data_IF_363198885823
#
_entry.id   IF_363198885823
#
_cell.length_a   1.000
_cell.length_b   1.000
_cell.length_c   1.000
_cell.angle_alpha   90.00
_cell.angle_beta   90.00
_cell.angle_gamma   90.00
#
_symmetry.space_group_name_H-M   'P 1'
#
loop_
_entity.id
_entity.type
_entity.pdbx_description
1 polymer ?
#
# COMPACT_ATOMS: atom_id res chain seq x y z
N UNK A 1 45.71 -82.63 -18.60
CA UNK A 1 45.74 -81.90 -19.27
C UNK A 1 44.61 -80.68 -19.42
N UNK A 2 44.98 -79.83 -19.16
CA UNK A 2 44.56 -78.11 -19.41
C UNK A 2 43.35 -77.89 -20.17
N UNK A 3 42.42 -77.37 -19.54
CA UNK A 3 42.33 -75.65 -19.58
C UNK A 3 41.50 -74.58 -19.14
N UNK A 4 41.53 -74.00 -18.33
CA UNK A 4 41.01 -72.31 -18.52
C UNK A 4 40.98 -71.45 -17.30
N UNK A 5 41.49 -70.17 -17.66
CA UNK A 5 41.76 -69.11 -16.38
C UNK A 5 41.89 -67.53 -16.83
N UNK A 6 40.74 -67.03 -16.47
CA UNK A 6 40.58 -65.75 -16.54
C UNK A 6 41.58 -64.41 -16.26
N UNK A 7 41.50 -63.24 -17.08
CA UNK A 7 42.02 -62.10 -16.53
C UNK A 7 41.05 -61.11 -17.21
N UNK A 8 40.46 -60.05 -17.01
CA UNK A 8 41.38 -58.72 -16.02
C UNK A 8 40.47 -57.50 -15.52
N UNK A 9 40.32 -56.67 -14.63
CA UNK A 9 39.88 -55.86 -14.28
C UNK A 9 40.40 -54.24 -15.06
N UNK A 10 39.47 -53.80 -15.03
CA UNK A 10 39.31 -51.90 -14.24
C UNK A 10 38.92 -50.92 -14.97
N UNK A 11 38.10 -49.95 -13.74
CA UNK A 11 38.36 -48.51 -14.33
C UNK A 11 37.20 -48.01 -14.67
N UNK A 12 36.30 -47.18 -13.53
CA UNK A 12 35.77 -45.90 -13.46
C UNK A 12 34.83 -45.43 -14.33
N UNK A 13 33.44 -45.02 -14.12
CA UNK A 13 33.10 -43.81 -14.11
C UNK A 13 31.28 -43.91 -13.43
N UNK A 14 30.99 -42.95 -12.70
CA UNK A 14 29.97 -42.78 -12.20
C UNK A 14 29.20 -41.29 -12.24
N UNK A 15 28.20 -40.38 -12.87
CA UNK A 15 27.83 -39.42 -12.88
C UNK A 15 27.44 -38.98 -11.75
N UNK A 16 27.57 -37.42 -11.46
CA UNK A 16 26.40 -36.39 -10.64
C UNK A 16 25.00 -36.30 -10.69
N UNK A 17 24.50 -36.75 -9.82
CA UNK A 17 23.12 -35.94 -9.90
C UNK A 17 22.87 -34.97 -9.32
N UNK A 18 22.26 -33.83 -10.00
CA UNK A 18 21.66 -32.64 -9.37
C UNK A 18 20.48 -32.73 -8.29
N UNK A 19 20.41 -32.49 -7.43
CA UNK A 19 18.87 -32.04 -6.66
C UNK A 19 17.58 -31.12 -7.65
N UNK A 20 16.69 -31.25 -8.09
CA UNK A 20 15.77 -29.87 -8.12
C UNK A 20 15.34 -29.15 -6.87
N UNK A 21 15.19 -27.83 -7.19
CA UNK A 21 14.44 -27.33 -6.23
C UNK A 21 13.48 -27.48 -5.85
N UNK A 22 12.32 -28.20 -4.82
CA UNK A 22 11.27 -28.16 -3.97
C UNK A 22 10.65 -26.77 -4.31
N UNK A 23 9.57 -27.04 -5.27
CA UNK A 23 8.31 -25.85 -5.24
C UNK A 23 7.52 -25.77 -3.77
N UNK A 24 7.62 -25.16 -2.87
CA UNK A 24 6.64 -25.20 -1.93
C UNK A 24 5.06 -24.90 -2.90
N UNK A 25 4.13 -25.94 -2.64
CA UNK A 25 3.19 -25.36 -3.00
C UNK A 25 1.88 -25.07 -1.81
N UNK A 26 1.44 -24.17 -1.37
CA UNK A 26 0.60 -23.67 -0.33
C UNK A 26 -0.46 -24.53 -0.46
N UNK A 27 -1.21 -25.00 0.65
CA UNK A 27 -2.29 -26.32 0.57
C UNK A 27 -2.78 -25.38 1.48
N UNK A 28 -4.30 -25.40 1.24
CA UNK A 28 -5.45 -24.74 1.99
C UNK A 28 -5.64 -25.70 2.89
N UNK A 29 -5.04 -24.96 4.41
CA UNK A 29 -5.40 -25.63 4.85
C UNK A 29 -6.99 -24.74 5.95
N UNK A 30 -8.09 -25.51 5.52
CA UNK A 30 -9.44 -25.41 6.41
C UNK A 30 -9.28 -24.84 7.49
N UNK A 31 -9.60 -23.36 8.18
CA UNK A 31 -9.06 -23.39 9.94
C UNK A 31 -10.65 -22.78 9.56
N UNK A 32 -11.44 -23.17 10.77
CA UNK A 32 -12.54 -23.07 11.69
C UNK A 32 -12.25 -21.69 12.02
N UNK A 33 -13.38 -20.91 11.90
CA UNK A 33 -13.63 -19.35 12.20
C UNK A 33 -13.77 -18.87 13.71
N UNK A 34 -12.48 -18.68 14.57
CA UNK A 34 -12.84 -17.97 16.14
C UNK A 34 -12.40 -16.54 15.41
N UNK A 35 -13.16 -15.45 15.74
CA UNK A 35 -13.24 -14.39 15.96
C UNK A 35 -12.42 -14.05 17.23
N UNK A 36 -11.40 -13.27 17.02
CA UNK A 36 -10.37 -12.65 18.33
C UNK A 36 -9.94 -11.08 17.36
N UNK A 37 -10.50 -10.31 17.53
CA UNK A 37 -10.84 -9.11 16.95
C UNK A 37 -8.96 -8.28 17.69
N UNK A 38 -8.21 -8.52 16.63
CA UNK A 38 -6.84 -7.67 16.81
C UNK A 38 -7.08 -6.39 16.39
N UNK A 39 -7.02 -5.32 16.82
CA UNK A 39 -6.94 -3.96 16.90
C UNK A 39 -5.58 -3.29 16.60
N UNK A 40 -5.56 -3.43 15.29
CA UNK A 40 -4.17 -3.20 14.85
C UNK A 40 -4.74 -1.49 14.78
N UNK A 41 -3.92 -0.68 14.98
CA UNK A 41 -3.17 0.74 14.72
C UNK A 41 -3.24 0.81 13.44
N UNK A 42 -4.24 1.67 13.27
CA UNK A 42 -4.20 2.77 11.45
C UNK A 42 -4.25 3.74 11.52
N UNK A 43 -2.50 4.04 11.26
CA UNK A 43 -2.23 5.45 11.49
C UNK A 43 -1.46 5.54 10.42
N UNK A 44 -1.10 6.63 9.49
CA UNK A 44 -0.32 6.69 7.86
C UNK A 44 0.54 8.04 8.03
N UNK A 45 1.65 7.69 8.04
CA UNK A 45 2.72 9.02 7.72
C UNK A 45 3.43 9.15 6.58
N UNK A 46 3.00 9.86 5.72
CA UNK A 46 3.82 11.16 4.15
C UNK A 46 4.75 11.44 5.18
N UNK A 47 5.55 10.88 5.11
CA UNK A 47 6.60 11.62 5.32
C UNK A 47 7.84 12.52 4.23
N UNK A 48 8.02 13.74 4.51
CA UNK A 48 8.79 14.70 3.46
C UNK A 48 9.96 14.92 4.33
N UNK A 49 11.41 14.20 4.26
CA UNK A 49 12.37 15.00 5.27
C UNK A 49 12.81 16.05 4.99
N UNK A 50 13.01 16.96 5.88
CA UNK A 50 13.34 18.43 5.95
C UNK A 50 14.64 18.42 6.67
N UNK A 51 15.44 18.96 6.55
CA UNK A 51 16.89 18.56 6.86
C UNK A 51 16.87 18.80 8.66
N UNK A 52 17.74 18.09 8.69
CA UNK A 52 18.18 17.66 10.37
C UNK A 52 19.63 18.48 10.88
N UNK A 53 19.69 19.22 12.09
CA UNK A 53 21.09 19.75 12.60
C UNK A 53 21.78 18.43 13.17
N UNK A 54 22.55 18.39 12.96
CA UNK A 54 24.02 17.44 14.04
C UNK A 54 23.74 17.21 15.26
N UNK A 55 23.50 16.32 15.53
CA UNK A 55 23.82 15.78 17.34
C UNK A 55 25.16 14.66 17.45
N UNK A 56 26.28 14.87 18.16
CA UNK A 56 27.19 14.70 18.71
C UNK A 56 27.45 13.17 18.81
N UNK A 57 28.44 12.68 18.35
CA UNK A 57 28.61 11.08 18.73
C UNK A 57 29.56 11.11 20.44
N UNK A 58 29.15 9.82 21.28
CA UNK A 58 29.38 9.44 22.24
C UNK A 58 30.24 8.14 22.44
N UNK A 59 31.26 7.71 22.35
CA UNK A 59 32.07 6.47 22.22
C UNK A 59 31.75 6.10 23.64
N UNK A 60 31.20 4.38 23.81
CA UNK A 60 31.09 3.36 24.92
C UNK A 60 31.55 2.12 23.85
N UNK A 61 32.47 1.63 24.80
CA UNK A 61 32.68 0.02 24.12
C UNK A 61 31.95 -1.09 24.58
N UNK A 62 31.09 -2.03 23.85
CA UNK A 62 30.81 -3.21 24.24
C UNK A 62 30.88 -3.95 22.63
N UNK A 63 31.37 -5.05 22.83
CA UNK A 63 31.14 -6.16 22.12
C UNK A 63 29.63 -6.59 21.55
N UNK A 64 30.05 -6.07 20.56
CA UNK A 64 28.40 -6.71 19.70
C UNK A 64 28.94 -7.57 18.59
N UNK A 65 28.45 -9.19 19.12
CA UNK A 65 28.20 -10.16 17.61
C UNK A 65 27.33 -9.20 16.94
N UNK A 66 28.70 -8.70 16.06
CA UNK A 66 27.71 -8.02 14.34
C UNK A 66 26.59 -8.86 13.84
N UNK A 67 26.01 -8.33 14.32
CA UNK A 67 24.31 -8.79 13.47
C UNK A 67 24.89 -8.72 11.79
N UNK A 68 24.79 -8.83 10.95
CA UNK A 68 24.61 -8.14 9.57
C UNK A 68 23.05 -7.50 9.26
N UNK A 69 23.65 -6.01 9.39
CA UNK A 69 22.72 -5.12 8.95
C UNK A 69 21.99 -5.72 8.10
N UNK A 70 20.86 -5.21 8.76
CA UNK A 70 19.94 -5.78 7.38
C UNK A 70 19.47 -5.24 6.09
N UNK A 71 19.63 -6.20 5.13
CA UNK A 71 19.55 -5.38 3.72
C UNK A 71 18.70 -5.10 3.11
N UNK A 72 18.68 -4.06 2.24
CA UNK A 72 17.06 -3.84 1.30
C UNK A 72 16.84 -5.43 0.65
N UNK A 73 15.50 -5.67 0.39
CA UNK A 73 15.45 -6.66 -0.44
C UNK A 73 15.59 -6.38 -1.76
N UNK A 74 16.06 -7.28 -2.94
CA UNK A 74 16.55 -7.53 -4.21
C UNK A 74 17.96 -7.53 -4.28
N UNK A 75 18.62 -8.41 -3.30
CA UNK A 75 19.96 -8.47 -3.45
C UNK A 75 20.65 -9.68 -4.45
N UNK A 76 19.80 -10.89 -4.29
CA UNK A 76 20.02 -11.96 -5.34
C UNK A 76 18.88 -12.01 -6.14
N UNK A 77 17.80 -11.63 -5.92
CA UNK A 77 16.39 -12.22 -7.13
C UNK A 77 15.93 -11.39 -7.91
N UNK A 78 15.66 -11.17 -8.89
CA UNK A 78 15.43 -10.27 -10.01
C UNK A 78 14.46 -9.70 -9.31
N UNK A 79 14.12 -8.36 -9.61
CA UNK A 79 12.81 -7.47 -9.75
C UNK A 79 11.42 -8.27 -10.48
N UNK A 80 10.53 -7.83 -9.33
CA UNK A 80 9.27 -7.84 -10.44
C UNK A 80 8.99 -6.47 -10.85
N UNK A 81 8.54 -6.50 -12.34
CA UNK A 81 8.21 -5.43 -13.31
C UNK A 81 6.20 -6.08 -13.17
N UNK A 82 5.34 -4.69 -12.36
CA UNK A 82 4.04 -4.94 -12.49
C UNK A 82 4.03 -3.69 -13.19
N UNK A 83 3.64 -3.20 -14.32
CA UNK A 83 3.41 -1.80 -14.76
C UNK A 83 4.71 -0.61 -14.17
N UNK A 84 3.54 0.21 -13.53
CA UNK A 84 4.95 1.13 -13.17
C UNK A 84 5.51 0.97 -11.58
N UNK A 85 5.64 -0.36 -10.97
CA UNK A 85 5.61 -0.61 -9.93
C UNK A 85 7.24 -1.90 -9.85
N UNK A 86 8.33 -1.59 -9.18
CA UNK A 86 9.21 -2.45 -8.98
C UNK A 86 9.37 -2.61 -8.10
N UNK A 87 8.96 -3.96 -8.05
CA UNK A 87 9.11 -4.61 -6.77
C UNK A 87 10.42 -5.63 -6.39
N UNK A 88 10.93 -5.49 -5.29
CA UNK A 88 12.37 -5.67 -4.56
C UNK A 88 11.92 -6.67 -4.01
N UNK A 89 11.99 -7.83 -3.66
CA UNK A 89 11.70 -9.00 -2.69
C UNK A 89 12.83 -9.72 -1.94
N UNK A 90 12.69 -10.59 -0.35
CA UNK A 90 13.75 -11.14 -0.64
C UNK A 90 13.57 -12.94 -0.71
N UNK A 91 12.34 -12.45 -1.10
CA UNK A 91 11.58 -14.27 -2.00
C UNK A 91 11.35 -14.26 -3.50
N UNK A 92 11.41 -15.28 -4.31
CA UNK A 92 11.39 -14.79 -5.13
C UNK A 92 9.47 -14.93 -5.45
N UNK A 93 8.75 -13.91 -6.22
CA UNK A 93 7.49 -13.08 -6.68
C UNK A 93 6.66 -13.92 -7.77
N UNK A 94 5.84 -14.73 -7.19
CA UNK A 94 5.11 -15.09 -8.79
C UNK A 94 4.20 -14.62 -9.33
N UNK A 95 4.80 -13.73 -10.92
CA UNK A 95 4.25 -12.39 -11.05
C UNK A 95 2.53 -13.24 -11.35
N UNK A 96 2.30 -14.79 -11.71
CA UNK A 96 0.92 -14.75 -12.24
C UNK A 96 -0.08 -14.97 -10.45
N UNK A 97 0.46 -14.37 -9.26
CA UNK A 97 -0.55 -14.01 -8.37
C UNK A 97 -1.30 -13.04 -8.65
N UNK A 98 -2.68 -13.44 -8.23
CA UNK A 98 -4.00 -12.45 -8.76
C UNK A 98 -3.74 -10.94 -7.85
N UNK A 99 -3.00 -10.77 -6.71
CA UNK A 99 -2.26 -9.82 -6.26
C UNK A 99 -1.56 -9.02 -7.17
N UNK A 100 -0.73 -9.00 -7.88
CA UNK A 100 0.17 -8.73 -9.05
C UNK A 100 -0.81 -7.79 -10.08
N UNK A 101 -1.63 -9.00 -10.74
CA UNK A 101 -2.53 -8.29 -11.93
C UNK A 101 -3.07 -7.36 -11.02
N UNK A 102 -3.76 -7.77 -10.21
CA UNK A 102 -4.92 -6.89 -9.65
C UNK A 102 -3.94 -5.23 -9.50
N UNK A 103 -2.70 -5.23 -9.12
CA UNK A 103 -2.00 -3.63 -8.70
C UNK A 103 -1.56 -3.32 -10.40
N UNK A 104 -1.46 -4.31 -11.24
CA UNK A 104 -0.93 -3.81 -12.60
C UNK A 104 -2.26 -2.67 -13.31
N UNK A 105 -3.64 -3.17 -12.65
CA UNK A 105 -4.55 -2.05 -13.08
C UNK A 105 -5.12 -1.13 -12.10
N UNK A 106 -4.15 -1.09 -10.81
CA UNK A 106 -4.49 0.41 -10.30
C UNK A 106 -4.20 1.00 -10.96
N UNK A 107 -3.06 1.92 -11.63
CA UNK A 107 -2.80 3.06 -12.40
C UNK A 107 -4.17 3.38 -13.28
N UNK A 108 -4.30 2.19 -14.08
CA UNK A 108 -5.91 2.95 -14.94
C UNK A 108 -7.10 3.07 -14.25
N UNK A 109 -7.00 2.54 -12.98
CA UNK A 109 -7.83 2.69 -12.01
C UNK A 109 -8.15 4.13 -11.65
N UNK A 110 -6.88 4.25 -10.93
CA UNK A 110 -6.55 5.53 -10.51
C UNK A 110 -7.20 6.71 -11.38
N UNK A 111 -6.28 7.27 -12.37
CA UNK A 111 -6.57 7.94 -13.89
C UNK A 111 -7.81 8.15 -14.17
N UNK A 112 -8.96 6.58 -14.40
CA UNK A 112 -9.94 6.86 -14.83
C UNK A 112 -10.96 7.31 -13.52
N UNK A 113 -10.56 7.50 -12.48
CA UNK A 113 -11.82 7.95 -11.75
C UNK A 113 -11.43 8.92 -11.32
N UNK A 114 -10.07 9.76 -11.26
CA UNK A 114 -9.44 10.81 -10.51
C UNK A 114 -9.06 11.89 -11.71
N UNK A 115 -9.04 11.29 -13.03
CA UNK A 115 -8.80 12.27 -14.24
C UNK A 115 -7.68 13.24 -14.65
N UNK A 116 -6.26 12.23 -13.35
CA UNK A 116 -4.73 12.80 -13.11
C UNK A 116 -4.58 12.36 -14.25
N UNK A 117 -3.52 12.74 -14.78
CA UNK A 117 -2.32 12.43 -16.11
C UNK A 117 -1.22 10.94 -15.82
N UNK A 118 -1.30 10.70 -16.76
CA UNK A 118 -0.22 9.45 -16.39
C UNK A 118 1.78 9.84 -15.96
N UNK A 119 1.48 9.62 -14.58
CA UNK A 119 2.83 10.12 -14.34
C UNK A 119 4.09 8.92 -14.76
N UNK A 120 4.78 9.87 -15.27
CA UNK A 120 6.06 8.65 -15.83
C UNK A 120 7.37 8.64 -14.46
N UNK A 121 7.01 8.75 -13.30
CA UNK A 121 7.42 8.18 -12.23
C UNK A 121 7.85 6.48 -11.75
N UNK A 122 8.80 5.77 -11.99
CA UNK A 122 9.01 4.40 -11.35
C UNK A 122 8.56 4.16 -9.46
N UNK A 123 7.53 3.68 -9.12
CA UNK A 123 7.53 3.33 -7.62
C UNK A 123 8.04 2.08 -7.24
N UNK A 124 9.34 2.35 -6.44
CA UNK A 124 10.36 1.07 -6.11
C UNK A 124 9.59 0.36 -4.67
N UNK A 125 9.03 -1.07 -4.99
CA UNK A 125 8.27 -1.28 -3.62
C UNK A 125 9.49 -2.20 -3.09
N UNK A 126 9.42 -2.28 -1.82
CA UNK A 126 10.37 -2.88 -0.90
C UNK A 126 9.95 -4.07 -0.08
N UNK A 127 9.99 -5.29 -0.63
CA UNK A 127 8.49 -6.52 0.07
C UNK A 127 9.63 -7.24 0.64
N UNK A 128 9.59 -7.08 2.29
CA UNK A 128 10.25 -7.84 3.07
C UNK A 128 9.64 -9.33 3.27
N UNK A 129 10.33 -10.20 3.18
CA UNK A 129 9.88 -11.49 3.99
C UNK A 129 8.67 -12.10 4.70
N UNK A 130 9.01 -11.00 5.91
CA UNK A 130 8.27 -11.43 7.10
C UNK A 130 8.71 -10.10 7.84
N UNK A 131 7.91 -9.93 9.09
CA UNK A 131 7.12 -9.01 9.81
C UNK A 131 8.56 -8.31 10.24
N UNK A 132 9.45 -9.05 10.84
CA UNK A 132 10.25 -8.81 11.70
C UNK A 132 11.67 -8.17 10.86
N UNK A 133 11.94 -9.07 9.51
CA UNK A 133 13.29 -8.06 8.68
C UNK A 133 12.61 -6.69 8.24
N UNK A 134 11.00 -6.68 7.89
CA UNK A 134 10.85 -5.46 8.12
C UNK A 134 10.76 -4.31 9.12
N UNK A 135 10.39 -4.44 10.17
CA UNK A 135 10.52 -3.73 11.39
C UNK A 135 12.19 -3.14 11.51
N UNK A 136 13.19 -4.12 11.78
CA UNK A 136 14.49 -4.13 11.94
C UNK A 136 15.20 -3.39 10.88
N UNK A 137 14.71 -3.47 9.41
CA UNK A 137 15.14 -2.73 8.05
C UNK A 137 14.50 -1.18 8.53
N UNK A 138 13.21 -1.09 8.98
CA UNK A 138 12.46 0.38 8.88
C UNK A 138 13.38 0.97 10.23
N UNK A 139 13.71 0.38 11.43
CA UNK A 139 14.30 1.14 12.27
C UNK A 139 15.34 1.41 12.56
N UNK A 140 16.16 0.68 11.56
CA UNK A 140 17.61 1.35 11.20
C UNK A 140 17.86 2.45 10.48
N UNK A 141 17.40 2.34 9.49
CA UNK A 141 17.10 3.18 8.09
C UNK A 141 16.31 4.32 8.39
N UNK A 142 15.50 3.76 9.09
CA UNK A 142 14.38 5.39 9.41
C UNK A 142 13.64 5.38 10.77
N UNK A 143 15.10 5.65 11.88
CA UNK A 143 14.55 5.28 13.14
C UNK A 143 13.68 6.24 13.86
N UNK A 144 13.30 7.27 13.45
CA UNK A 144 12.14 8.54 13.15
C UNK A 144 10.65 8.14 13.18
N UNK A 145 10.51 7.13 12.31
CA UNK A 145 9.41 6.87 11.76
C UNK A 145 8.38 5.69 13.08
N UNK A 146 7.32 6.10 13.48
CA UNK A 146 6.35 5.60 14.00
C UNK A 146 6.66 3.87 13.43
N UNK A 147 6.22 2.71 14.68
CA UNK A 147 5.97 1.94 13.74
C UNK A 147 5.09 1.59 13.33
N UNK A 148 4.80 0.77 12.02
CA UNK A 148 3.51 0.72 11.30
C UNK A 148 3.62 -0.15 9.95
N UNK A 149 2.68 -1.02 9.47
CA UNK A 149 2.64 -1.83 7.92
C UNK A 149 3.20 -1.40 7.20
N UNK A 150 3.06 -0.54 6.97
CA UNK A 150 3.86 -0.35 5.75
C UNK A 150 3.90 1.73 5.26
N UNK A 151 4.36 1.96 4.20
CA UNK A 151 5.20 3.24 4.38
C UNK A 151 5.07 3.80 2.88
N UNK A 152 4.70 4.42 2.42
CA UNK A 152 5.01 5.65 1.49
C UNK A 152 5.99 6.72 1.70
N UNK A 153 7.52 6.71 1.64
CA UNK A 153 8.08 7.51 1.06
C UNK A 153 8.57 7.98 -0.14
N UNK A 154 8.71 9.97 0.06
CA UNK A 154 8.89 10.64 -1.21
C UNK A 154 10.04 11.10 -0.79
N UNK A 155 11.40 10.63 -1.30
CA UNK A 155 12.51 11.10 -1.26
C UNK A 155 13.24 12.03 -2.24
N UNK A 156 12.92 13.45 -1.64
CA UNK A 156 13.36 14.26 -2.73
C UNK A 156 14.55 14.06 -3.14
N UNK A 157 15.18 14.84 -4.91
CA UNK A 157 15.68 14.34 -5.38
C UNK A 157 16.39 15.51 -5.36
N UNK A 158 17.82 16.07 -5.86
CA UNK A 158 18.15 17.30 -6.26
C UNK A 158 17.33 18.31 -7.36
N UNK A 159 16.83 19.66 -7.16
CA UNK A 159 16.17 20.24 -8.31
C UNK A 159 16.40 19.82 -9.63
N UNK A 160 15.10 19.84 -10.22
CA UNK A 160 14.91 19.32 -11.30
C UNK A 160 15.20 17.87 -11.63
N UNK A 161 15.09 16.39 -11.00
CA UNK A 161 14.65 15.55 -10.73
C UNK A 161 13.67 14.89 -10.35
N UNK A 162 12.89 14.06 -11.00
CA UNK A 162 11.79 13.13 -10.31
C UNK A 162 12.17 13.10 -8.61
N UNK A 163 11.46 13.01 -7.88
CA UNK A 163 11.65 12.11 -6.50
C UNK A 163 11.09 10.72 -6.54
N UNK A 164 12.31 9.85 -5.77
CA UNK A 164 12.26 8.80 -5.31
C UNK A 164 10.96 8.20 -5.21
N UNK A 165 9.78 7.18 -5.52
CA UNK A 165 8.91 7.27 -4.88
C UNK A 165 9.01 5.78 -4.34
N UNK A 166 9.05 5.36 -3.03
CA UNK A 166 9.26 4.16 -2.42
C UNK A 166 8.04 3.99 -1.30
N UNK A 167 7.91 2.34 -1.27
CA UNK A 167 6.94 1.89 -0.89
C UNK A 167 7.79 0.51 -0.49
N UNK A 168 7.43 0.06 1.13
CA UNK A 168 7.94 -0.52 2.21
C UNK A 168 7.00 -1.40 2.67
N UNK A 169 6.93 -2.52 2.83
CA UNK A 169 6.07 -3.50 3.76
C UNK A 169 6.45 -4.81 3.81
N UNK A 170 5.76 -5.57 4.13
CA UNK A 170 5.91 -7.37 4.52
C UNK A 170 5.07 -8.20 3.63
N UNK A 171 5.37 -9.61 3.24
CA UNK A 171 4.38 -10.52 3.08
C UNK A 171 4.20 -10.94 4.51
N UNK A 172 2.09 -10.72 4.39
CA UNK A 172 1.62 -10.98 5.27
C UNK A 172 0.00 -10.26 4.99
N UNK A 173 -0.86 -11.11 6.11
CA UNK A 173 -2.61 -10.95 5.52
C UNK A 173 -2.86 -9.34 5.03
N UNK A 174 -2.22 -8.50 5.30
CA UNK A 174 -2.36 -7.39 5.14
C UNK A 174 -1.49 -6.66 3.62
N UNK A 175 -1.19 -7.54 2.96
CA UNK A 175 -0.30 -7.06 2.10
C UNK A 175 -1.24 -6.39 1.08
N UNK A 176 -1.83 -6.58 0.43
CA UNK A 176 -3.01 -6.20 -0.56
C UNK A 176 -3.55 -5.03 -0.22
N UNK A 177 -4.23 -4.67 1.17
CA UNK A 177 -4.51 -3.55 1.04
C UNK A 177 -3.47 -2.59 1.62
N UNK A 178 -2.40 -2.89 2.43
CA UNK A 178 -1.45 -1.85 2.56
C UNK A 178 -0.34 -1.61 1.17
N UNK A 179 -0.62 -2.88 0.36
CA UNK A 179 0.32 -1.51 -0.98
C UNK A 179 -0.88 -0.86 -1.83
N UNK A 180 -1.96 -1.37 -2.09
CA UNK A 180 -2.86 -0.83 -2.64
C UNK A 180 -3.25 0.73 -2.29
N UNK A 181 -3.19 0.78 -0.81
CA UNK A 181 -3.14 2.28 0.24
C UNK A 181 -1.98 3.24 -0.47
N UNK A 182 -0.83 2.36 -0.06
CA UNK A 182 0.37 2.89 -0.27
C UNK A 182 0.87 3.47 -1.50
N UNK A 183 0.31 2.32 -2.96
CA UNK A 183 0.85 2.66 -3.99
C UNK A 183 -0.43 3.96 -4.54
N UNK A 184 -1.39 4.04 -4.05
CA UNK A 184 -2.30 5.28 -4.25
C UNK A 184 -1.85 6.38 -3.79
N UNK A 185 -0.62 6.73 -2.41
CA UNK A 185 -0.11 7.68 -1.94
C UNK A 185 1.03 8.10 -3.59
N UNK A 186 1.70 7.10 -3.52
CA UNK A 186 2.89 7.54 -4.68
C UNK A 186 2.56 7.71 -6.11
N UNK A 187 1.38 7.21 -6.58
CA UNK A 187 0.82 7.80 -7.65
C UNK A 187 -0.05 9.10 -7.31
N UNK A 188 -0.77 9.39 -6.46
CA UNK A 188 -0.90 10.76 -6.08
C UNK A 188 0.21 11.86 -6.14
N UNK A 189 1.24 11.65 -5.28
CA UNK A 189 2.52 12.36 -4.86
C UNK A 189 3.18 12.44 -6.39
N UNK A 190 3.25 11.57 -7.60
CA UNK A 190 3.70 11.61 -8.76
C UNK A 190 3.41 12.63 -9.59
N UNK A 191 2.11 13.37 -9.68
CA UNK A 191 1.33 14.26 -10.44
C UNK A 191 1.12 15.23 -9.77
N UNK A 192 0.53 15.12 -8.57
CA UNK A 192 -0.08 16.00 -7.42
C UNK A 192 0.94 17.27 -6.82
N UNK A 193 1.12 18.31 -6.65
CA UNK A 193 1.61 19.19 -5.45
C UNK A 193 0.51 19.13 -4.22
N UNK A 194 1.20 19.26 -3.17
CA UNK A 194 0.40 19.93 -1.73
C UNK A 194 -1.02 19.08 -1.82
N UNK A 195 -1.08 17.67 -1.92
CA UNK A 195 -2.79 17.20 -1.49
C UNK A 195 -2.70 17.26 0.36
N UNK A 196 -3.64 17.73 0.40
CA UNK A 196 -4.25 17.91 1.51
C UNK A 196 -3.88 16.54 2.79
N UNK A 197 -3.36 16.95 3.84
CA UNK A 197 -3.38 15.39 4.48
C UNK A 197 -5.26 14.59 4.52
N UNK A 198 -5.86 14.93 4.46
CA UNK A 198 -7.28 14.45 4.77
C UNK A 198 -7.55 14.03 3.59
N UNK A 199 -7.15 14.34 2.51
CA UNK A 199 -7.90 14.28 0.72
C UNK A 199 -6.80 13.08 0.69
N UNK A 200 -5.39 13.16 0.98
CA UNK A 200 -4.67 12.23 0.50
C UNK A 200 -4.69 10.87 1.51
N UNK A 201 -4.90 11.07 2.33
CA UNK A 201 -5.46 9.30 3.22
C UNK A 201 -6.90 9.23 2.91
N UNK A 202 -8.06 9.91 2.42
CA UNK A 202 -9.14 9.70 2.27
C UNK A 202 -9.15 8.87 0.93
N UNK A 203 -8.45 9.38 -0.27
CA UNK A 203 -8.27 8.87 -1.24
C UNK A 203 -7.35 7.63 -1.13
N UNK A 204 -6.48 7.52 -0.32
CA UNK A 204 -5.85 5.87 -0.14
C UNK A 204 -6.72 5.05 0.63
N UNK A 205 -7.55 5.54 1.52
CA UNK A 205 -8.77 4.65 1.72
C UNK A 205 -10.06 3.98 0.60
N UNK A 206 -9.95 4.88 0.01
CA UNK A 206 -10.42 4.84 -1.21
C UNK A 206 -10.17 3.89 -2.23
N UNK A 207 -9.45 3.75 -2.65
CA UNK A 207 -8.26 3.07 -3.44
C UNK A 207 -7.97 1.61 -3.05
N UNK A 208 -7.64 1.71 -1.02
CA UNK A 208 -7.20 1.02 -0.56
C UNK A 208 -8.32 -0.99 -0.44
N UNK A 209 -9.22 -0.32 -1.00
CA UNK A 209 -10.46 -1.60 -1.49
C UNK A 209 -10.01 -1.59 -3.02
N UNK A 210 -10.41 -3.20 -2.98
CA UNK A 210 -10.31 -4.13 -4.36
C UNK A 210 -11.23 -3.45 -5.40
N UNK A 211 -11.37 -3.01 -6.64
CA UNK A 211 -12.53 -2.67 -7.43
C UNK A 211 -13.70 -3.40 -7.49
N UNK A 212 -13.76 -4.49 -7.05
CA UNK A 212 -15.35 -4.75 -6.87
C UNK A 212 -15.76 -4.49 -5.39
N UNK A 213 -15.39 -3.44 -4.99
CA UNK A 213 -15.51 -3.00 -3.19
C UNK A 213 -16.74 -1.66 -3.46
N UNK A 214 -16.09 -0.94 -4.89
CA UNK A 214 -16.56 0.37 -4.95
C UNK A 214 -16.18 1.07 -4.12
N UNK A 215 -14.56 1.26 -3.37
CA UNK A 215 -14.52 2.14 -2.83
C UNK A 215 -14.62 2.05 -1.30
N UNK A 216 -15.68 0.56 -1.05
CA UNK A 216 -16.91 1.09 0.57
C UNK A 216 -15.48 -0.08 1.25
N UNK A 217 -15.40 0.94 2.22
CA UNK A 217 -14.80 -0.06 3.64
C UNK A 217 -15.73 -0.18 4.48
N UNK A 218 -16.21 -1.24 5.00
CA UNK A 218 -17.40 -2.03 5.75
C UNK A 218 -17.35 -1.36 7.33
N UNK A 219 -16.43 -1.70 7.70
CA UNK A 219 -15.84 -1.34 9.00
C UNK A 219 -15.93 0.42 9.19
N UNK A 220 -14.96 1.02 8.25
CA UNK A 220 -15.43 2.52 8.39
C UNK A 220 -16.74 2.91 8.48
N UNK A 221 -17.70 2.62 6.82
CA UNK A 221 -18.73 2.65 7.52
C UNK A 221 -19.73 1.67 8.69
N UNK A 222 -19.70 1.11 9.02
CA UNK A 222 -20.28 0.55 10.30
C UNK A 222 -20.06 1.29 11.80
N UNK A 223 -18.96 1.89 11.53
CA UNK A 223 -18.34 2.83 12.66
C UNK A 223 -18.81 3.93 12.59
N UNK A 224 -19.04 4.36 11.73
CA UNK A 224 -19.58 6.17 10.97
C UNK A 224 -21.24 6.09 11.63
N UNK A 225 -22.17 5.03 11.18
CA UNK A 225 -23.38 4.70 11.08
C UNK A 225 -24.16 4.69 12.63
N UNK A 226 -23.03 3.59 13.19
CA UNK A 226 -23.38 3.19 14.84
C UNK A 226 -22.92 4.05 15.90
N UNK A 227 -21.69 5.43 15.53
CA UNK A 227 -21.11 6.14 16.76
C UNK A 227 -22.18 7.61 16.61
N UNK A 228 -21.14 8.42 17.65
CA UNK A 228 -22.11 9.77 17.51
C UNK A 228 -21.09 10.75 15.97
N UNK A 229 -21.46 10.26 14.95
CA UNK A 229 -20.35 11.22 14.01
C UNK A 229 -21.31 12.23 13.96
N UNK A 230 -20.89 12.93 13.57
CA UNK A 230 -21.27 14.38 12.59
C UNK A 230 -19.96 14.97 12.02
N UNK A 231 -20.08 14.51 10.47
CA UNK A 231 -19.12 15.45 9.83
C UNK A 231 -18.79 16.78 9.79
N UNK A 232 -17.94 17.27 9.63
CA UNK A 232 -17.11 18.46 9.93
C UNK A 232 -15.55 18.62 8.55
N UNK A 233 -16.09 18.88 7.55
CA UNK A 233 -14.94 18.98 6.57
C UNK A 233 -13.92 19.86 6.75
N UNK A 234 -14.65 20.99 7.31
CA UNK A 234 -13.92 22.34 7.45
C UNK A 234 -12.50 22.13 9.09
N UNK A 235 -13.02 21.45 9.86
CA UNK A 235 -12.27 20.58 10.94
C UNK A 235 -10.84 19.96 10.45
N UNK A 236 -11.60 18.59 9.58
CA UNK A 236 -10.34 18.05 8.52
C UNK A 236 -9.46 18.82 7.79
N UNK A 237 -10.03 19.97 7.00
CA UNK A 237 -9.29 20.85 6.54
C UNK A 237 -8.16 21.64 6.88
N UNK A 238 -8.33 21.63 8.36
CA UNK A 238 -7.44 22.16 9.37
C UNK A 238 -6.33 21.28 10.05
N UNK A 239 -6.77 19.99 10.02
CA UNK A 239 -5.01 19.12 10.21
C UNK A 239 -4.40 19.60 9.30
N UNK A 240 -2.79 19.69 9.61
CA UNK A 240 -1.66 20.08 9.16
C UNK A 240 -0.93 19.17 9.03
N UNK A 241 -1.41 18.01 10.68
CA UNK A 241 -0.02 17.48 10.95
C UNK A 241 -1.01 15.40 11.58
N UNK A 242 -0.17 14.78 10.87
CA UNK A 242 -0.52 13.44 11.02
C UNK A 242 -0.85 12.92 12.39
N UNK A 243 0.20 13.40 13.26
CA UNK A 243 -0.25 13.11 14.77
C UNK A 243 -1.85 13.72 15.16
N UNK A 244 -2.31 14.46 14.63
CA UNK A 244 -3.60 14.68 14.57
C UNK A 244 -4.95 14.16 13.77
N UNK A 245 -4.10 13.27 12.97
CA UNK A 245 -5.19 12.12 11.89
C UNK A 245 -5.22 10.64 12.76
N UNK A 246 -6.38 10.29 13.62
CA UNK A 246 -6.15 9.69 14.06
C UNK A 246 -7.66 8.72 13.57
N UNK A 247 -8.03 7.42 14.28
CA UNK A 247 -9.02 6.39 13.16
C UNK A 247 -9.91 7.35 13.03
N UNK A 248 -10.92 8.24 14.21
CA UNK A 248 -11.94 8.90 13.37
C UNK A 248 -11.72 10.22 12.30
N UNK A 249 -10.53 10.45 12.08
CA UNK A 249 -10.20 11.21 10.90
C UNK A 249 -10.02 10.53 9.70
N UNK A 250 -9.37 9.34 9.84
CA UNK A 250 -9.13 8.70 8.69
C UNK A 250 -10.98 8.02 8.25
N UNK A 251 -11.31 7.86 8.83
CA UNK A 251 -12.82 6.98 8.84
C UNK A 251 -13.45 8.83 8.02
N UNK A 252 -13.07 9.60 7.96
CA UNK A 252 -14.35 10.49 7.94
C UNK A 252 -14.13 10.85 6.54
N UNK A 253 -12.06 10.74 6.58
CA UNK A 253 -11.66 11.47 5.22
C UNK A 253 -12.26 10.49 4.08
N UNK A 254 -11.93 9.13 4.72
CA UNK A 254 -12.90 8.33 3.45
C UNK A 254 -14.26 8.43 3.29
N UNK A 255 -14.84 8.88 4.33
CA UNK A 255 -16.70 9.12 4.05
C UNK A 255 -16.52 10.11 3.14
N UNK A 256 -15.87 11.13 3.15
CA UNK A 256 -15.56 12.38 1.84
C UNK A 256 -15.70 12.03 0.17
N UNK A 257 -14.34 11.65 0.93
CA UNK A 257 -13.71 11.03 -0.65
C UNK A 257 -14.77 10.27 -1.09
N UNK A 258 -15.89 9.01 -0.58
CA UNK A 258 -16.62 8.46 -1.11
C UNK A 258 -17.85 9.06 -1.26
N UNK A 259 -18.51 9.91 -0.71
CA UNK A 259 -19.53 10.79 -1.15
C UNK A 259 -18.96 11.26 -2.46
N UNK A 260 -18.05 12.18 -2.57
CA UNK A 260 -17.68 12.88 -3.67
C UNK A 260 -17.68 12.18 -4.47
N UNK A 261 -16.95 10.77 -4.74
CA UNK A 261 -16.77 9.76 -6.03
C UNK A 261 -18.09 9.31 -6.36
N UNK A 262 -18.96 9.06 -5.53
CA UNK A 262 -19.74 7.73 -5.61
C UNK A 262 -21.44 8.95 -5.42
N UNK A 263 -21.71 9.83 -4.32
CA UNK A 263 -22.40 10.07 -4.32
C UNK A 263 -23.22 11.31 -5.34
N UNK A 264 -23.07 12.88 -5.22
CA UNK A 264 -23.44 13.68 -6.25
C UNK A 264 -22.56 13.47 -7.79
N UNK A 265 -22.59 13.78 -8.52
CA UNK A 265 -22.16 13.88 -9.78
C UNK A 265 -21.61 15.15 -9.60
N UNK A 266 -22.50 15.94 -9.04
CA UNK A 266 -21.85 17.74 -8.96
C UNK A 266 -20.42 17.87 -8.27
N UNK A 267 -20.29 17.11 -6.84
CA UNK A 267 -19.72 17.18 -6.13
C UNK A 267 -18.22 16.27 -6.17
N UNK A 268 -18.35 15.22 -7.62
CA UNK A 268 -17.55 14.76 -7.84
C UNK A 268 -16.56 15.61 -8.88
N UNK A 269 -17.49 16.90 -9.63
CA UNK A 269 -16.71 17.63 -10.25
C UNK A 269 -15.82 18.50 -9.80
N UNK A 270 -16.68 18.95 -8.68
CA UNK A 270 -16.03 20.09 -7.51
C UNK A 270 -14.44 19.10 -7.05
N UNK A 271 -14.46 18.36 -6.68
CA UNK A 271 -13.44 17.28 -6.50
C UNK A 271 -12.07 17.17 -7.61
N UNK A 272 -12.43 16.76 -8.71
CA UNK A 272 -11.82 16.60 -10.04
C UNK A 272 -11.07 17.85 -10.22
N UNK A 273 -11.59 19.05 -10.41
CA UNK A 273 -11.29 20.60 -10.37
C UNK A 273 -10.78 20.92 -9.48
N UNK A 274 -10.27 20.42 -7.78
CA UNK A 274 -9.47 20.78 -6.87
C UNK A 274 -8.36 19.87 -7.33
N UNK A 275 -8.44 18.54 -7.94
CA UNK A 275 -6.98 17.60 -8.61
C UNK A 275 -6.15 18.35 -9.75
N UNK A 276 -7.56 18.74 -10.29
CA UNK A 276 -6.36 19.50 -11.87
C UNK A 276 -5.98 20.57 -10.88
N UNK A 277 -6.46 21.07 -10.25
CA UNK A 277 -5.43 22.44 -9.63
C UNK A 277 -4.17 22.26 -8.74
N UNK A 278 -4.44 21.11 -8.43
CA UNK A 278 -3.50 20.61 -7.54
C UNK A 278 -2.32 20.26 -8.01
N UNK A 279 -2.21 19.83 -9.22
CA UNK A 279 -1.41 19.57 -10.45
C UNK A 279 -0.03 20.50 -10.84
N UNK A 280 -0.51 21.98 -10.36
CA UNK A 280 0.25 22.76 -10.93
C UNK A 280 0.68 24.21 -9.35
N UNK A 281 -0.78 23.91 -8.62
CA UNK A 281 -0.44 25.00 -7.43
C UNK A 281 -0.57 24.16 -6.35
N UNK A 282 0.24 24.19 -5.33
CA UNK A 282 0.53 23.65 -3.99
C UNK A 282 -0.30 23.95 -2.90
N UNK A 283 -0.81 24.73 -3.03
CA UNK A 283 -2.02 25.24 -1.75
C UNK A 283 -3.35 26.13 -2.82
N UNK A 284 -4.24 25.41 -3.45
CA UNK A 284 -5.55 25.71 -3.94
C UNK A 284 -6.43 26.47 -2.91
N UNK A 285 -6.07 26.25 -1.76
CA UNK A 285 -7.05 26.77 -0.67
C UNK A 285 -7.90 25.36 -0.17
N UNK A 286 -8.87 25.52 0.65
CA UNK A 286 -10.02 24.87 1.38
C UNK A 286 -10.88 24.24 -0.36
N UNK A 287 -11.20 22.71 -0.09
CA UNK A 287 -12.20 22.60 -0.74
C UNK A 287 -14.02 22.86 -0.50
N UNK A 288 -14.53 22.47 1.20
CA UNK A 288 -15.57 23.04 1.25
C UNK A 288 -16.06 24.38 0.60
N UNK A 289 -15.51 25.22 0.66
CA UNK A 289 -16.44 26.55 -0.09
C UNK A 289 -16.81 26.30 -1.71
N UNK A 290 -15.84 25.46 -2.33
CA UNK A 290 -16.32 24.31 -3.75
C UNK A 290 -17.33 24.08 -3.69
N UNK A 291 -17.35 22.66 -2.55
CA UNK A 291 -18.37 21.66 -2.56
C UNK A 291 -19.35 22.28 -2.13
N UNK A 292 -19.53 23.48 -1.46
CA UNK A 292 -20.94 24.23 -0.72
C UNK A 292 -21.53 25.32 -2.00
N UNK A 293 -20.97 25.46 -3.20
CA UNK A 293 -21.50 25.98 -4.19
C UNK A 293 -22.51 24.61 -4.92
N UNK A 294 -22.23 23.61 -5.07
CA UNK A 294 -22.45 22.79 -5.76
C UNK A 294 -23.76 21.77 -5.03
N UNK A 295 -23.52 21.48 -3.58
CA UNK A 295 -24.11 20.54 -2.90
C UNK A 295 -24.66 21.58 -1.73
N UNK A 296 -25.82 21.32 -1.06
CA UNK A 296 -26.38 22.32 -0.29
C UNK A 296 -26.39 21.39 1.50
N UNK A 297 -25.77 22.60 2.26
CA UNK A 297 -25.55 21.79 3.27
C UNK A 297 -25.02 20.33 3.18
N UNK A 298 -23.49 20.54 2.61
CA UNK A 298 -22.69 19.22 2.61
C UNK A 298 -22.43 18.45 4.12
N UNK A 299 -22.18 18.96 4.86
CA UNK A 299 -22.10 18.23 5.88
C UNK A 299 -23.68 16.99 6.26
N UNK A 300 -24.63 17.74 6.17
CA UNK A 300 -25.88 16.90 6.41
C UNK A 300 -25.94 16.26 5.09
N UNK A 301 -25.93 16.55 3.80
CA UNK A 301 -25.64 15.99 2.82
C UNK A 301 -25.14 14.34 2.78
N UNK A 302 -23.62 14.36 3.84
CA UNK A 302 -23.05 12.88 3.77
C UNK A 302 -23.30 12.36 4.87
N UNK A 303 -23.81 12.82 5.76
CA UNK A 303 -24.45 12.31 6.39
C UNK A 303 -25.87 11.32 6.23
N UNK A 304 -26.63 11.87 5.41
CA UNK A 304 -27.77 11.16 4.72
C UNK A 304 -27.22 10.07 3.51
N UNK A 305 -26.23 10.66 3.38
CA UNK A 305 -25.78 9.95 1.82
C UNK A 305 -25.37 8.40 2.67
N UNK A 306 -24.47 8.72 3.60
CA UNK A 306 -23.73 7.22 4.43
C UNK A 306 -24.89 6.27 4.94
N UNK A 307 -26.41 6.83 5.17
CA UNK A 307 -27.27 6.37 5.80
C UNK A 307 -27.71 5.25 4.73
N UNK A 308 -27.59 5.44 3.37
CA UNK A 308 -28.01 4.74 2.00
C UNK A 308 -26.82 3.49 1.76
N UNK A 309 -25.71 4.03 1.56
CA UNK A 309 -24.66 3.03 1.24
C UNK A 309 -24.55 1.56 1.18
N UNK A 310 -24.79 0.59 0.41
CA UNK A 310 -24.87 -0.76 0.78
C UNK A 310 -23.35 -1.00 0.91
N UNK A 311 -22.97 -1.66 2.09
CA UNK A 311 -22.14 -3.33 1.76
C UNK A 311 -22.46 -4.27 0.78
N UNK A 312 -21.16 -4.09 -0.36
CA UNK A 312 -21.76 -5.20 -1.30
C UNK A 312 -21.74 -6.61 -0.50
N UNK A 313 -21.83 -7.66 -0.42
CA UNK A 313 -21.65 -9.19 -0.10
C UNK A 313 -19.93 -9.57 -1.14
N UNK A 314 -19.25 -10.20 -1.16
CA UNK A 314 -18.09 -10.57 -1.39
C UNK A 314 -18.92 -11.58 -2.71
N UNK A 315 -17.92 -11.11 -3.98
CA UNK A 315 -18.29 -11.66 -4.96
C UNK A 315 -18.53 -13.60 -4.66
N UNK A 316 -19.62 -14.21 -4.69
CA UNK A 316 -19.63 -15.23 -4.59
C UNK A 316 -18.17 -16.16 -5.07
N UNK A 317 -17.84 -17.38 -4.73
CA UNK A 317 -16.52 -17.95 -5.00
C UNK A 317 -16.77 -18.40 -6.29
N UNK A 318 -16.09 -18.04 -7.44
CA UNK A 318 -16.16 -18.90 -8.87
C UNK A 318 -16.21 -20.41 -8.99
N UNK A 319 -17.51 -21.04 -8.65
CA UNK A 319 -17.39 -22.19 -8.60
C UNK A 319 -16.24 -23.27 -9.35
N UNK A 320 -15.57 -23.61 -8.93
CA UNK A 320 -14.93 -25.00 -10.08
C UNK A 320 -15.40 -25.31 -11.37
N UNK A 321 -15.49 -24.71 -12.23
CA UNK A 321 -15.97 -25.61 -13.51
C UNK A 321 -15.12 -27.38 -13.10
N UNK A 322 -16.71 -28.25 -13.11
CA UNK A 322 -16.74 -29.16 -13.21
C UNK A 322 -16.17 -29.60 -14.68
N UNK A 323 -14.59 -29.91 -14.60
CA UNK A 323 -14.00 -30.80 -15.89
C UNK A 323 -15.17 -31.95 -15.84
N UNK A 324 -15.73 -32.11 -17.00
CA UNK A 324 -16.18 -33.51 -17.46
C UNK A 324 -15.82 -33.70 -19.05
#
# INVERSE_FOLDING_TARGET
MFCRRFRKDASMDRPFSVPRPRAIRLVPRLYRWGVLGSAALVGCESVRPTTVPDAAAGNGARAQVAAAAPKKPGGTIPPLRVSKFVFYADVPLAAEDALFRELEELPDQLQRELHIPDGNNVVQVFLFEDQDKYEAFMRERFPWLPVRRAYFIADQKRPGATDDLQVYTWMGENLRTDLRHELTHAMLHAVLKGVPLWLDEGLAGFFEQPPGNDGVNPDHLEKLRKGPFVPDLARLENIGKVAQMEKPEYREAWAWVHFMLRGDPKAKAALLEYLDQLRTNPNPGPLLPRLAQVTADPNKTLADYLARVEIQPPPAPRGRAADK
#
